data_IF_384211850601
#
_entry.id   IF_384211850601
#
_cell.length_a   1.000
_cell.length_b   1.000
_cell.length_c   1.000
_cell.angle_alpha   90.00
_cell.angle_beta   90.00
_cell.angle_gamma   90.00
#
_symmetry.space_group_name_H-M   'P 1'
#
loop_
_entity.id
_entity.type
_entity.pdbx_description
1 polymer ?
#
# COMPACT_ATOMS: atom_id res chain seq x y z
N UNK A 1 13.67 20.95 -21.61
CA UNK A 1 12.99 20.17 -21.40
C UNK A 1 12.08 20.83 -19.69
N UNK A 2 10.47 20.94 -19.90
CA UNK A 2 10.14 21.38 -18.46
C UNK A 2 10.10 20.08 -17.70
N UNK A 3 10.77 19.80 -16.42
CA UNK A 3 10.15 19.45 -15.89
C UNK A 3 9.05 19.09 -15.39
N UNK A 4 8.09 18.20 -15.57
CA UNK A 4 7.02 17.98 -14.72
C UNK A 4 6.92 18.75 -13.39
N UNK A 5 5.77 18.74 -12.67
CA UNK A 5 5.70 19.06 -11.05
C UNK A 5 5.92 17.65 -10.63
N UNK A 6 6.92 17.64 -9.91
CA UNK A 6 7.29 16.54 -9.07
C UNK A 6 6.55 16.37 -7.65
N UNK A 7 5.77 15.41 -7.84
CA UNK A 7 5.38 15.51 -6.53
C UNK A 7 6.44 14.77 -5.52
N UNK A 8 6.04 15.57 -4.01
CA UNK A 8 6.73 14.72 -2.97
C UNK A 8 6.64 13.61 -2.26
N UNK A 9 7.11 12.67 -1.74
CA UNK A 9 6.51 11.58 -1.33
C UNK A 9 5.36 11.87 -0.30
N UNK A 10 5.34 13.08 0.81
CA UNK A 10 4.58 13.23 1.72
C UNK A 10 3.20 13.14 0.84
N UNK A 11 3.28 14.17 0.07
CA UNK A 11 1.77 14.60 -0.98
C UNK A 11 1.30 13.50 -1.65
N UNK A 12 2.41 12.39 -1.87
CA UNK A 12 1.90 10.65 -2.84
C UNK A 12 1.27 10.25 -1.68
N UNK A 13 1.73 10.15 -0.33
CA UNK A 13 0.99 9.11 0.62
C UNK A 13 -0.04 9.99 0.86
N UNK A 14 0.15 11.61 1.69
CA UNK A 14 -1.24 11.74 1.61
C UNK A 14 -2.59 11.45 1.05
N UNK A 15 -2.15 11.47 -0.51
CA UNK A 15 -3.25 11.28 -1.45
C UNK A 15 -3.58 10.01 -1.30
N UNK A 16 -2.98 8.79 -1.05
CA UNK A 16 -3.79 7.54 -0.97
C UNK A 16 -3.74 7.16 0.50
N UNK A 17 -3.07 7.83 1.29
CA UNK A 17 -3.05 6.93 2.96
C UNK A 17 -4.89 6.76 3.21
N UNK A 18 -5.62 7.63 3.11
CA UNK A 18 -7.78 7.63 3.45
C UNK A 18 -7.83 6.51 2.72
N UNK A 19 -7.68 6.14 1.28
CA UNK A 19 -8.10 5.08 0.83
C UNK A 19 -7.21 3.57 1.06
N UNK A 20 -6.06 3.88 1.39
CA UNK A 20 -5.63 2.24 2.06
C UNK A 20 -5.21 2.11 3.56
N UNK A 21 -5.38 2.56 3.94
CA UNK A 21 -5.03 2.20 5.93
C UNK A 21 -6.31 1.79 5.91
N UNK A 22 -6.11 0.28 6.39
CA UNK A 22 -7.67 -0.46 6.88
C UNK A 22 -7.65 -1.03 6.30
N UNK A 23 -8.03 -1.20 4.56
CA UNK A 23 -8.23 -2.17 3.87
C UNK A 23 -7.76 -3.93 4.34
N UNK A 24 -8.80 -4.61 3.28
CA UNK A 24 -8.17 -5.92 2.96
C UNK A 24 -8.08 -5.40 1.71
N UNK A 25 -6.88 -6.51 0.92
CA UNK A 25 -7.20 -7.14 -0.32
C UNK A 25 -6.68 -8.57 -0.50
N UNK A 26 -6.88 -9.23 -1.82
CA UNK A 26 -6.51 -10.60 -1.70
C UNK A 26 -5.29 -10.80 -2.70
N UNK A 27 -4.45 -11.14 -2.30
CA UNK A 27 -3.00 -11.33 -3.46
C UNK A 27 -2.11 -12.85 -3.11
N UNK A 28 -1.55 -13.30 -4.43
CA UNK A 28 -1.09 -14.53 -4.25
C UNK A 28 -1.96 -15.86 -3.64
N UNK A 29 -3.14 -15.90 -3.09
CA UNK A 29 -3.65 -16.44 -2.49
C UNK A 29 -4.14 -16.59 -1.02
N UNK A 30 -2.99 -15.34 -0.56
CA UNK A 30 -3.20 -14.73 0.67
C UNK A 30 -4.02 -13.41 1.14
N UNK A 31 -4.61 -13.34 2.20
CA UNK A 31 -5.19 -11.90 2.71
C UNK A 31 -4.53 -11.00 3.29
N UNK A 32 -4.58 -10.05 2.73
CA UNK A 32 -3.86 -8.91 2.98
C UNK A 32 -4.72 -7.81 4.14
N UNK A 33 -4.05 -7.21 5.30
CA UNK A 33 -4.26 -6.34 5.80
C UNK A 33 -3.09 -4.73 5.57
N UNK A 34 -3.81 -3.47 5.16
CA UNK A 34 -2.93 -2.28 5.34
C UNK A 34 -3.10 -1.90 6.73
N UNK A 35 -1.63 -1.71 7.94
CA UNK A 35 -1.55 -1.82 8.66
C UNK A 35 -1.38 0.05 8.95
N UNK A 36 -0.44 0.56 8.07
CA UNK A 36 0.34 1.91 8.16
C UNK A 36 1.07 1.87 6.75
N UNK A 37 1.31 3.37 6.23
CA UNK A 37 2.16 3.56 5.24
C UNK A 37 2.87 4.52 6.19
N UNK A 38 3.99 4.21 5.79
CA UNK A 38 5.39 4.69 5.81
C UNK A 38 5.82 6.27 4.82
N UNK A 39 5.85 7.42 5.52
CA UNK A 39 5.56 8.98 5.09
C UNK A 39 6.88 9.04 4.37
N UNK A 40 8.34 8.64 5.12
CA UNK A 40 9.14 8.75 4.93
C UNK A 40 9.83 7.95 3.15
N UNK A 41 9.48 6.74 3.02
CA UNK A 41 9.15 5.51 2.27
C UNK A 41 8.27 5.43 1.24
N UNK A 42 7.36 5.63 1.79
CA UNK A 42 5.63 4.88 0.67
C UNK A 42 5.51 3.63 0.84
N UNK A 43 6.24 3.05 1.91
CA UNK A 43 6.28 1.42 2.17
C UNK A 43 4.82 1.50 3.05
N UNK A 44 3.51 0.91 2.42
CA UNK A 44 2.49 0.05 3.42
C UNK A 44 3.32 -1.23 4.49
N UNK A 45 3.05 -0.93 5.93
CA UNK A 45 3.03 -2.40 6.26
C UNK A 45 2.02 -2.78 6.27
N UNK A 46 2.08 -4.22 6.10
CA UNK A 46 0.78 -5.12 5.83
C UNK A 46 0.95 -6.65 6.58
N UNK A 47 -0.42 -6.68 7.16
CA UNK A 47 0.09 -8.08 7.97
C UNK A 47 -0.65 -9.11 6.87
N UNK A 48 -0.11 -10.22 6.45
CA UNK A 48 -0.61 -11.09 5.42
C UNK A 48 -0.84 -12.08 6.37
N UNK A 49 -1.98 -13.14 5.96
CA UNK A 49 -2.62 -13.85 6.51
C UNK A 49 -2.33 -15.07 5.43
N UNK A 50 -1.28 -15.91 5.45
CA UNK A 50 -1.70 -17.79 4.40
C UNK A 50 -1.23 -18.57 4.81
N UNK A 51 -2.40 -20.10 4.72
CA UNK A 51 -2.42 -21.10 5.49
C UNK A 51 -2.44 -21.29 6.95
N UNK A 52 -2.99 -19.99 7.53
CA UNK A 52 -3.30 -19.94 9.22
C UNK A 52 -1.62 -19.50 10.45
N UNK A 53 -1.20 -19.00 9.39
CA UNK A 53 0.21 -18.25 9.24
C UNK A 53 -0.05 -16.56 9.08
N UNK A 54 0.66 -15.82 10.03
CA UNK A 54 0.42 -14.03 10.02
C UNK A 54 1.78 -13.88 10.01
N UNK A 55 1.99 -13.03 8.85
CA UNK A 55 3.35 -12.52 8.92
C UNK A 55 3.38 -11.21 8.54
N UNK A 56 4.22 -9.86 8.69
CA UNK A 56 4.27 -8.54 8.50
C UNK A 56 5.15 -8.44 7.62
N UNK A 57 4.81 -7.99 6.02
CA UNK A 57 5.27 -7.57 4.72
C UNK A 57 5.37 -6.26 4.47
N UNK A 58 6.52 -5.44 4.12
CA UNK A 58 6.45 -4.33 3.14
C UNK A 58 5.95 -4.11 1.62
N UNK A 59 4.98 -3.37 1.31
CA UNK A 59 4.53 -3.61 0.20
C UNK A 59 4.37 -1.95 -0.50
N UNK A 60 4.94 -1.61 -1.50
CA UNK A 60 4.91 -0.26 -2.20
C UNK A 60 3.46 0.04 -2.25
N UNK A 61 3.11 1.34 -1.72
CA UNK A 61 1.73 1.93 -1.76
C UNK A 61 0.99 1.98 -2.80
N UNK A 62 2.06 2.35 -4.10
CA UNK A 62 1.40 1.79 -5.30
C UNK A 62 1.03 0.78 -5.40
N UNK A 63 1.51 -0.15 -5.57
CA UNK A 63 1.02 -1.44 -5.63
C UNK A 63 -0.60 -1.84 -4.51
N UNK A 64 -0.29 -1.68 -3.79
CA UNK A 64 -1.13 -1.67 -2.24
C UNK A 64 -2.93 -1.18 -2.99
N UNK A 65 -2.79 0.15 -3.41
CA UNK A 65 -3.27 0.69 -3.87
C UNK A 65 -3.89 0.30 -5.28
N UNK A 66 -3.56 -0.21 -5.51
CA UNK A 66 -4.15 -0.80 -7.57
C UNK A 66 -4.70 -2.15 -6.66
N UNK A 67 -4.17 -2.74 -5.82
CA UNK A 67 -5.13 -4.03 -5.63
C UNK A 67 -6.27 -3.72 -4.43
N UNK A 68 -6.41 -2.50 -4.05
CA UNK A 68 -7.15 -2.45 -2.98
C UNK A 68 -8.34 -1.72 -3.88
N UNK A 69 -8.03 -1.12 -4.97
CA UNK A 69 -9.34 -0.53 -6.15
C UNK A 69 -9.60 -1.17 -6.92
N UNK A 70 -9.12 -2.62 -7.27
CA UNK A 70 -8.98 -4.14 -7.56
C UNK A 70 -8.62 -3.55 -9.45
N UNK A 71 -7.92 -2.53 -9.42
CA UNK A 71 -7.07 -2.46 -11.12
C UNK A 71 -5.99 -3.24 -11.43
N UNK A 72 -5.70 -4.48 -11.03
CA UNK A 72 -5.23 -5.38 -11.32
C UNK A 72 -6.52 -6.87 -11.74
#
# INVERSE_FOLDING_TARGET
MAEGPSISMREYVDGWRGIVLGRVFTHESALHFVLEVDDATGLCRVSRRHAGRTEIIHMPLGEVVMRVKGDL
#
